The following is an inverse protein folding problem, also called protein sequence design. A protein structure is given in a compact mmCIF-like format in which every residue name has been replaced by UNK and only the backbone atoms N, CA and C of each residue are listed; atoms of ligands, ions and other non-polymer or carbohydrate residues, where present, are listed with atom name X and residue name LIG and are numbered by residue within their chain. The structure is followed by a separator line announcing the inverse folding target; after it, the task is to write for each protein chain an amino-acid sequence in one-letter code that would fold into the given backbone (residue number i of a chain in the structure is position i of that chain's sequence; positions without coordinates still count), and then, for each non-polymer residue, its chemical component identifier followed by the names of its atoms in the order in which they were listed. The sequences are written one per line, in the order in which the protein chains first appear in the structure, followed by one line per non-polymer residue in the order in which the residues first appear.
data_IF_783173251839
#
_entry.id   IF_783173251839
#
_cell.length_a   1.000
_cell.length_b   1.000
_cell.length_c   1.000
_cell.angle_alpha   90.00
_cell.angle_beta   90.00
_cell.angle_gamma   90.00
#
_symmetry.space_group_name_H-M   'P 1'
#
loop_
_entity.id
_entity.type
_entity.pdbx_description
1 polymer ?
#
# COMPACT_ATOMS: atom_id res chain seq x y z
N UNK A 1 9.08 -42.21 17.38
CA UNK A 1 10.38 -42.02 17.27
C UNK A 1 10.10 -41.53 15.64
N UNK A 2 10.38 -39.92 15.77
CA UNK A 2 10.40 -39.79 14.17
C UNK A 2 12.08 -39.39 14.22
N UNK A 3 12.44 -39.78 12.88
CA UNK A 3 14.12 -39.47 12.84
C UNK A 3 13.90 -37.38 12.34
N UNK A 4 15.09 -37.08 13.18
CA UNK A 4 15.35 -35.91 12.89
C UNK A 4 16.53 -35.58 11.76
N UNK A 5 15.77 -34.76 10.72
CA UNK A 5 17.28 -34.76 9.70
C UNK A 5 18.17 -33.57 10.15
N UNK A 6 19.23 -34.34 10.10
CA UNK A 6 20.55 -33.42 10.39
C UNK A 6 20.38 -32.72 8.85
N UNK A 7 20.58 -31.69 9.24
CA UNK A 7 21.32 -30.96 7.82
C UNK A 7 22.77 -30.38 8.32
N UNK A 8 23.49 -31.01 7.91
CA UNK A 8 25.22 -30.76 7.65
C UNK A 8 25.71 -30.07 6.88
N UNK A 9 25.79 -29.08 6.63
CA UNK A 9 26.47 -28.18 6.70
C UNK A 9 28.18 -28.14 6.89
N UNK A 10 28.73 -28.76 5.37
CA UNK A 10 29.81 -29.09 5.86
C UNK A 10 30.20 -27.58 5.16
N UNK A 11 31.40 -26.77 6.43
CA UNK A 11 31.69 -25.47 6.26
C UNK A 11 33.01 -26.57 6.66
N UNK A 12 34.06 -26.53 5.75
CA UNK A 12 35.71 -27.07 6.07
C UNK A 12 36.18 -26.31 7.30
N UNK A 13 36.18 -27.66 8.41
CA UNK A 13 36.72 -27.63 9.39
C UNK A 13 35.25 -27.17 10.53
N UNK A 14 35.16 -27.49 11.42
CA UNK A 14 34.25 -27.84 12.82
C UNK A 14 33.13 -27.81 12.76
N UNK A 15 32.64 -29.67 12.97
CA UNK A 15 31.18 -29.47 13.38
C UNK A 15 30.80 -28.98 14.71
N UNK A 16 29.93 -28.06 14.52
CA UNK A 16 29.01 -27.19 16.18
C UNK A 16 28.07 -28.16 16.22
N UNK A 17 28.08 -28.52 17.15
CA UNK A 17 27.23 -29.09 17.97
C UNK A 17 26.57 -28.75 19.45
N UNK A 18 25.50 -27.56 19.20
CA UNK A 18 25.03 -27.24 20.09
C UNK A 18 23.43 -27.79 20.56
N UNK A 19 23.69 -28.50 21.54
CA UNK A 19 22.76 -28.83 22.29
C UNK A 19 22.62 -27.77 23.36
N UNK A 20 21.02 -26.96 23.00
CA UNK A 20 20.50 -26.05 24.04
C UNK A 20 21.24 -24.61 24.32
N UNK A 21 21.11 -23.83 23.42
CA UNK A 21 20.81 -22.09 23.78
C UNK A 21 20.41 -21.32 22.60
N UNK A 22 19.97 -20.46 22.53
CA UNK A 22 19.61 -19.89 21.17
C UNK A 22 20.80 -20.06 19.97
N UNK A 23 20.35 -20.78 18.75
CA UNK A 23 21.82 -20.62 17.80
C UNK A 23 21.15 -19.62 17.13
N UNK A 24 22.26 -18.68 17.73
CA UNK A 24 22.62 -17.09 16.34
C UNK A 24 23.97 -17.50 15.19
N UNK A 25 23.21 -17.94 14.31
CA UNK A 25 23.98 -18.56 13.30
C UNK A 25 23.85 -16.80 12.39
N UNK A 26 25.01 -15.94 12.57
CA UNK A 26 25.36 -14.81 11.82
C UNK A 26 26.20 -14.97 10.89
N UNK A 27 25.38 -15.05 10.00
CA UNK A 27 26.28 -14.29 8.53
C UNK A 27 27.05 -13.11 8.11
N UNK A 28 27.82 -12.79 8.48
CA UNK A 28 28.46 -11.52 8.55
C UNK A 28 29.51 -11.48 7.23
N UNK A 29 29.24 -10.63 6.38
CA UNK A 29 30.21 -10.41 5.13
C UNK A 29 31.21 -9.71 5.83
N UNK A 30 33.04 -10.13 5.67
CA UNK A 30 33.56 -9.53 6.46
C UNK A 30 33.84 -8.05 6.50
N UNK A 31 33.90 -6.97 7.31
CA UNK A 31 33.27 -5.58 6.95
C UNK A 31 34.85 -4.68 6.51
N UNK A 32 35.52 -5.27 5.29
CA UNK A 32 36.27 -4.92 4.33
C UNK A 32 36.37 -4.24 3.07
N UNK A 33 35.17 -5.30 2.22
CA UNK A 33 34.77 -4.83 0.89
C UNK A 33 33.83 -4.19 1.00
N UNK A 34 34.66 -2.68 0.54
CA UNK A 34 33.47 -1.74 -0.76
C UNK A 34 34.27 -2.23 -1.59
N UNK A 35 33.34 -3.10 -2.57
CA UNK A 35 33.96 -3.09 -4.20
C UNK A 35 32.07 -4.00 -5.08
N UNK A 36 31.43 -2.88 -5.60
CA UNK A 36 31.45 -2.64 -6.87
C UNK A 36 30.97 -4.39 -7.92
N UNK A 37 30.23 -5.77 -6.93
CA UNK A 37 29.81 -6.40 -7.82
C UNK A 37 28.52 -6.91 -7.73
N UNK A 38 27.49 -5.96 -8.64
CA UNK A 38 26.17 -6.14 -7.97
C UNK A 38 25.62 -7.90 -8.06
N UNK A 39 26.21 -8.42 -7.00
CA UNK A 39 25.70 -9.37 -6.64
C UNK A 39 25.29 -9.97 -5.21
N UNK A 40 24.10 -10.55 -5.08
CA UNK A 40 23.75 -10.46 -3.74
C UNK A 40 24.46 -11.89 -2.68
N UNK A 41 24.56 -11.18 -1.81
CA UNK A 41 24.92 -11.95 -0.44
C UNK A 41 24.24 -13.39 -0.41
N UNK A 42 22.77 -13.45 -0.65
CA UNK A 42 22.59 -14.57 -0.28
C UNK A 42 21.24 -14.68 -1.81
N UNK A 43 21.08 -15.95 -2.41
CA UNK A 43 19.98 -16.29 -2.69
C UNK A 43 19.60 -17.51 -2.27
N UNK A 44 18.33 -17.92 -2.67
CA UNK A 44 17.75 -18.90 -2.31
C UNK A 44 16.61 -19.36 -3.27
N UNK A 45 16.41 -20.23 -3.55
CA UNK A 45 15.23 -21.07 -4.75
C UNK A 45 14.59 -21.82 -3.86
N UNK A 46 13.06 -22.17 -4.34
CA UNK A 46 12.50 -22.95 -3.85
C UNK A 46 11.51 -23.87 -5.21
N UNK A 47 11.44 -24.80 -5.80
CA UNK A 47 11.20 -25.37 -6.96
C UNK A 47 9.77 -26.41 -6.35
N UNK A 48 9.70 -26.68 -5.05
CA UNK A 48 8.87 -27.41 -4.77
C UNK A 48 7.29 -27.58 -4.17
N UNK A 49 6.93 -27.99 -3.34
CA UNK A 49 5.70 -27.48 -2.69
C UNK A 49 5.85 -26.94 -1.47
N UNK A 50 5.36 -26.25 -1.32
CA UNK A 50 5.02 -25.90 0.17
C UNK A 50 5.84 -23.95 -0.13
N UNK A 51 6.18 -23.66 2.03
CA UNK A 51 6.81 -22.63 1.58
C UNK A 51 8.19 -22.38 1.67
N UNK A 52 8.67 -21.34 0.96
CA UNK A 52 10.56 -21.02 0.68
C UNK A 52 11.02 -20.52 1.64
N UNK A 53 10.52 -19.78 3.18
CA UNK A 53 10.89 -19.66 4.09
C UNK A 53 9.83 -19.27 4.69
N UNK A 54 10.36 -19.00 6.71
CA UNK A 54 9.05 -18.10 7.18
C UNK A 54 10.40 -18.15 8.48
N UNK A 55 9.64 -16.56 8.93
CA UNK A 55 10.10 -15.51 9.48
C UNK A 55 9.06 -15.59 10.89
N UNK A 56 9.39 -15.80 12.06
CA UNK A 56 8.24 -15.84 13.27
C UNK A 56 8.98 -15.18 15.02
N UNK A 57 8.20 -14.50 15.66
CA UNK A 57 8.74 -14.21 16.84
C UNK A 57 7.48 -14.78 17.86
N UNK A 58 7.59 -15.68 18.19
CA UNK A 58 6.47 -16.65 19.05
C UNK A 58 6.40 -15.66 20.86
N UNK A 59 7.57 -15.04 20.97
CA UNK A 59 7.54 -14.20 22.66
C UNK A 59 6.96 -13.32 22.44
N UNK A 60 5.84 -13.00 22.91
CA UNK A 60 4.76 -11.96 23.00
C UNK A 60 5.40 -10.86 23.85
N UNK A 61 6.67 -10.83 24.80
CA UNK A 61 6.87 -9.62 24.91
C UNK A 61 8.55 -8.74 24.08
N UNK A 62 8.49 -9.58 23.23
CA UNK A 62 9.05 -9.40 21.77
C UNK A 62 8.51 -7.93 21.48
N UNK A 63 9.11 -6.73 21.52
CA UNK A 63 8.90 -5.23 20.61
C UNK A 63 9.86 -5.19 19.44
N UNK A 64 10.65 -6.07 19.00
CA UNK A 64 11.60 -5.78 17.66
C UNK A 64 10.87 -6.24 16.76
N UNK A 65 11.40 -6.20 15.29
CA UNK A 65 10.55 -6.55 14.40
C UNK A 65 11.12 -8.33 13.83
N UNK A 66 10.41 -8.72 13.75
CA UNK A 66 10.54 -10.42 13.22
C UNK A 66 10.98 -10.62 11.79
N UNK A 67 11.04 -9.33 11.36
CA UNK A 67 11.53 -9.10 9.60
C UNK A 67 11.78 -7.40 9.19
N UNK A 68 12.93 -7.45 9.35
CA UNK A 68 13.06 -6.05 8.66
C UNK A 68 14.73 -5.68 7.61
N UNK A 69 14.20 -4.86 6.79
CA UNK A 69 15.01 -4.47 5.28
C UNK A 69 15.29 -3.19 5.54
N UNK A 70 16.95 -2.76 5.32
CA UNK A 70 17.06 -1.66 5.47
C UNK A 70 17.71 -1.52 4.13
N UNK A 71 17.49 -0.18 3.01
CA UNK A 71 17.86 0.12 1.71
C UNK A 71 18.03 1.51 1.78
N UNK A 72 19.75 1.85 1.52
CA UNK A 72 20.08 3.50 1.71
C UNK A 72 20.59 3.58 0.30
N UNK A 73 20.44 2.50 -0.59
CA UNK A 73 20.59 2.79 -2.07
C UNK A 73 19.31 3.39 -2.99
N UNK A 74 19.47 3.34 -4.60
CA UNK A 74 18.18 3.40 -5.09
C UNK A 74 17.94 2.21 -5.40
N UNK A 75 17.38 1.25 -4.68
CA UNK A 75 16.92 0.10 -5.46
C UNK A 75 15.29 -0.27 -4.69
N UNK A 76 14.52 -1.11 -4.42
CA UNK A 76 13.78 -1.36 -4.25
C UNK A 76 14.20 -2.18 -2.83
N UNK A 77 13.15 -1.91 -1.74
CA UNK A 77 13.95 -2.90 -0.43
C UNK A 77 13.14 -4.11 -0.17
N UNK A 78 11.89 -4.22 -0.64
CA UNK A 78 11.06 -5.92 -1.00
C UNK A 78 10.69 -5.86 -2.32
N UNK A 79 10.44 -7.05 -3.01
CA UNK A 79 9.54 -7.16 -4.08
C UNK A 79 8.76 -7.95 -3.86
N UNK A 80 7.44 -8.06 -3.92
CA UNK A 80 6.47 -9.48 -4.14
C UNK A 80 5.76 -9.53 -5.36
N UNK A 81 6.01 -10.39 -6.11
CA UNK A 81 5.22 -10.55 -7.38
C UNK A 81 4.69 -11.96 -7.74
N UNK A 82 3.47 -12.05 -8.20
CA UNK A 82 3.00 -13.58 -8.64
C UNK A 82 2.87 -13.15 -10.03
N UNK A 83 3.55 -14.35 -10.79
CA UNK A 83 3.20 -14.36 -12.86
C UNK A 83 2.82 -15.40 -12.75
N UNK A 84 1.97 -16.63 -12.46
CA UNK A 84 1.41 -17.36 -12.50
C UNK A 84 -0.31 -16.74 -12.89
N UNK A 85 -0.57 -16.77 -13.79
CA UNK A 85 -1.85 -15.89 -14.09
C UNK A 85 -3.31 -16.74 -14.01
N UNK A 86 -3.35 -17.72 -13.35
CA UNK A 86 -4.25 -18.47 -12.66
C UNK A 86 -4.46 -18.81 -11.15
N UNK A 87 -3.31 -18.05 -10.72
CA UNK A 87 -3.67 -17.86 -9.19
C UNK A 87 -4.58 -16.54 -9.01
N UNK A 88 -5.15 -17.46 -7.92
CA UNK A 88 -6.36 -16.23 -7.71
C UNK A 88 -5.80 -15.68 -6.00
N UNK A 89 -4.87 -16.26 -5.48
CA UNK A 89 -4.20 -15.54 -4.09
C UNK A 89 -3.77 -14.14 -4.34
N UNK A 90 -3.72 -13.56 -3.26
CA UNK A 90 -2.95 -12.10 -3.24
C UNK A 90 -0.98 -11.97 -2.99
N UNK A 91 -0.44 -11.82 -4.17
CA UNK A 91 1.26 -11.65 -3.90
C UNK A 91 1.67 -10.84 -2.80
N UNK A 92 0.91 -10.14 -1.75
CA UNK A 92 1.23 -9.79 -0.59
C UNK A 92 -0.45 -9.75 0.28
N UNK A 93 -0.17 -10.89 1.22
CA UNK A 93 -0.91 -10.34 2.20
C UNK A 93 -0.83 -9.45 3.91
N UNK A 94 -1.19 -8.90 4.22
CA UNK A 94 -0.97 -8.13 5.43
C UNK A 94 -2.52 -8.56 6.28
N UNK A 95 -2.32 -8.97 7.43
CA UNK A 95 -3.31 -9.07 8.44
C UNK A 95 -2.84 -9.03 9.88
N UNK A 96 -3.64 -8.37 10.59
CA UNK A 96 -2.91 -7.65 11.74
C UNK A 96 -4.68 -8.17 12.87
N UNK A 97 -4.25 -8.96 13.79
CA UNK A 97 -4.97 -8.65 14.94
C UNK A 97 -4.98 -7.50 16.57
N UNK A 98 -4.03 -6.72 15.66
CA UNK A 98 -3.35 -5.86 16.63
C UNK A 98 -4.41 -4.32 16.71
N UNK A 99 -4.23 -3.59 17.68
CA UNK A 99 -5.02 -2.07 17.37
C UNK A 99 -4.14 -1.32 16.75
N UNK A 100 -2.89 -1.51 15.94
CA UNK A 100 -1.73 -0.87 15.02
C UNK A 100 -2.65 -1.32 13.26
N UNK A 101 -1.88 -0.50 12.79
CA UNK A 101 -2.00 -0.41 11.28
C UNK A 101 -1.34 -1.58 10.55
N UNK A 102 -1.89 -2.62 9.89
CA UNK A 102 -0.94 -3.74 9.42
C UNK A 102 -0.74 -3.45 7.83
N UNK A 103 -0.92 -2.63 7.30
CA UNK A 103 0.09 -1.81 6.51
C UNK A 103 0.32 -0.76 6.64
N UNK A 104 1.41 0.28 6.60
CA UNK A 104 1.76 1.39 6.86
C UNK A 104 2.74 1.70 5.98
N UNK A 105 2.05 3.21 4.63
CA UNK A 105 2.77 3.35 4.08
C UNK A 105 3.50 4.90 4.35
N UNK A 106 4.83 5.09 4.90
CA UNK A 106 5.17 6.34 5.09
C UNK A 106 6.39 6.97 4.03
N UNK A 107 6.18 7.90 3.97
CA UNK A 107 7.47 9.09 3.33
C UNK A 107 7.48 10.25 2.94
N UNK A 108 8.51 10.56 3.41
CA UNK A 108 9.01 12.12 3.70
C UNK A 108 9.63 12.75 2.66
N UNK A 109 9.93 11.77 1.42
CA UNK A 109 10.49 12.37 0.01
C UNK A 109 9.05 12.99 -0.31
N UNK A 110 9.51 13.63 -1.99
CA UNK A 110 8.28 14.20 -2.82
C UNK A 110 7.37 13.09 -3.35
N UNK A 111 8.27 11.39 -3.44
CA UNK A 111 6.93 10.84 -4.03
C UNK A 111 5.81 10.57 -3.41
N UNK A 112 5.18 9.08 -3.92
CA UNK A 112 3.43 8.55 -3.27
C UNK A 112 4.14 7.62 -2.54
N UNK A 113 3.53 7.58 -1.10
CA UNK A 113 3.39 6.50 -0.23
C UNK A 113 3.14 4.95 -0.88
N UNK A 114 1.87 5.21 -1.42
CA UNK A 114 0.63 4.28 -2.14
C UNK A 114 0.54 4.29 -3.26
N UNK A 115 0.79 2.99 -4.59
CA UNK A 115 -0.01 3.06 -5.90
C UNK A 115 -0.55 2.21 -6.19
N UNK A 116 -1.80 2.01 -6.27
CA UNK A 116 -2.61 0.39 -6.69
C UNK A 116 -3.27 1.40 -8.10
N UNK A 117 -3.05 -0.05 -9.11
CA UNK A 117 -3.09 0.00 -10.68
C UNK A 117 -3.82 -0.96 -11.24
N UNK A 118 -4.67 -1.10 -12.11
CA UNK A 118 -5.23 -2.06 -13.08
C UNK A 118 -4.91 -1.93 -14.21
N UNK A 119 -3.99 -2.53 -14.76
CA UNK A 119 -3.52 -2.15 -16.28
C UNK A 119 -4.34 -2.49 -17.27
N UNK A 120 -4.66 -3.87 -17.02
CA UNK A 120 -5.29 -4.85 -17.99
C UNK A 120 -6.76 -3.76 -17.88
N UNK A 121 -7.13 -3.41 -19.57
CA UNK A 121 -8.48 -2.97 -20.28
C UNK A 121 -9.73 -3.29 -20.22
N UNK A 122 -9.24 -5.02 -20.17
CA UNK A 122 -10.41 -5.42 -20.03
C UNK A 122 -11.34 -6.05 -17.98
N UNK A 123 -10.17 -5.63 -17.59
CA UNK A 123 -10.43 -6.18 -16.06
C UNK A 123 -11.92 -4.96 -15.65
N UNK A 124 -12.66 -5.77 -14.72
CA UNK A 124 -13.89 -5.21 -14.14
C UNK A 124 -13.53 -5.25 -13.02
N UNK A 125 -11.98 -5.35 -12.37
CA UNK A 125 -12.12 -5.42 -11.10
C UNK A 125 -11.97 -3.93 -10.46
N UNK A 126 -12.33 -4.65 -8.82
CA UNK A 126 -11.77 -2.96 -8.18
C UNK A 126 -10.32 -2.61 -7.44
N UNK A 127 -10.08 -1.81 -8.21
CA UNK A 127 -8.70 -1.44 -7.97
C UNK A 127 -8.36 -1.11 -6.50
N UNK A 128 -9.55 -0.87 -5.73
CA UNK A 128 -9.50 -0.54 -4.30
C UNK A 128 -10.51 -1.16 -3.66
N UNK A 129 -10.70 -1.97 -2.61
CA UNK A 129 -11.90 -2.08 -2.08
C UNK A 129 -11.47 -1.57 -0.69
N UNK A 130 -12.43 -1.02 0.03
CA UNK A 130 -12.46 -0.93 1.72
C UNK A 130 -13.36 -0.96 2.18
N UNK A 131 -13.66 -1.79 3.17
CA UNK A 131 -14.72 -2.18 3.68
C UNK A 131 -14.31 -1.84 4.90
N UNK A 132 -15.31 -1.48 6.19
CA UNK A 132 -15.28 -0.71 7.36
C UNK A 132 -16.23 -1.23 7.94
N UNK A 133 -16.18 -2.49 9.07
CA UNK A 133 -17.46 -2.86 10.30
C UNK A 133 -17.65 -1.94 11.30
N UNK A 134 -16.55 -1.36 11.18
CA UNK A 134 -16.46 -0.07 12.62
C UNK A 134 -17.32 0.99 11.94
N UNK A 135 -17.13 2.09 13.10
CA UNK A 135 -17.89 3.11 13.22
C UNK A 135 -16.90 4.40 12.41
N UNK A 136 -15.83 3.87 12.07
CA UNK A 136 -14.99 4.78 11.38
C UNK A 136 -14.50 5.05 9.91
N UNK A 137 -14.63 6.17 9.55
CA UNK A 137 -14.63 6.06 7.77
C UNK A 137 -13.64 4.74 6.92
N UNK A 138 -13.94 4.32 5.83
CA UNK A 138 -13.19 3.00 5.94
C UNK A 138 -11.72 3.84 4.74
N UNK A 139 -12.60 4.69 4.70
CA UNK A 139 -11.58 5.66 3.27
C UNK A 139 -11.59 6.96 4.46
N UNK A 140 -10.23 8.03 4.61
CA UNK A 140 -10.07 9.23 4.97
C UNK A 140 -8.92 9.75 4.28
N UNK A 141 -9.21 10.67 3.59
CA UNK A 141 -8.53 11.40 2.87
C UNK A 141 -8.48 13.08 3.80
N UNK A 142 -7.11 13.57 4.41
CA UNK A 142 -6.70 14.99 4.65
C UNK A 142 -5.33 15.38 3.86
N UNK A 143 -5.56 16.72 3.44
CA UNK A 143 -4.41 17.27 2.97
C UNK A 143 -4.25 18.88 3.91
N UNK A 144 -2.95 18.26 4.20
CA UNK A 144 -2.50 19.70 5.21
C UNK A 144 -1.99 20.88 4.70
N UNK A 145 -1.35 20.69 3.63
CA UNK A 145 -0.88 21.59 2.57
C UNK A 145 -2.11 22.16 1.76
N UNK A 146 -1.52 22.70 0.72
CA UNK A 146 -2.45 23.37 -0.47
C UNK A 146 -3.08 22.44 -1.49
N UNK A 147 -2.77 21.09 -1.46
CA UNK A 147 -3.15 19.97 -2.08
C UNK A 147 -4.53 19.46 -1.86
N UNK A 148 -4.83 18.69 -3.05
CA UNK A 148 -5.89 18.12 -2.85
C UNK A 148 -6.38 17.16 -2.04
N UNK A 149 -7.34 16.71 -1.03
CA UNK A 149 -7.29 14.99 -0.52
C UNK A 149 -7.86 14.21 -1.14
N UNK A 150 -8.29 14.38 -1.90
CA UNK A 150 -8.53 13.46 -2.69
C UNK A 150 -9.20 14.09 -4.50
N UNK A 151 -8.82 13.18 -5.14
CA UNK A 151 -9.70 13.28 -6.67
C UNK A 151 -10.72 12.21 -7.36
N UNK A 152 -11.23 12.24 -7.92
CA UNK A 152 -12.62 11.63 -8.77
C UNK A 152 -12.37 11.69 -10.14
N UNK A 153 -12.19 11.27 -10.84
CA UNK A 153 -12.40 11.36 -12.57
C UNK A 153 -11.94 10.42 -13.38
N UNK A 154 -12.53 10.45 -14.38
CA UNK A 154 -12.80 9.09 -15.80
C UNK A 154 -12.19 10.01 -16.74
N UNK A 155 -10.94 10.06 -17.17
CA UNK A 155 -10.20 10.41 -18.54
C UNK A 155 -10.80 10.06 -19.79
N UNK A 156 -11.85 9.77 -19.65
CA UNK A 156 -12.72 8.84 -21.79
C UNK A 156 -13.69 9.89 -21.93
N UNK A 157 -13.83 10.37 -23.04
CA UNK A 157 -14.61 11.25 -23.66
C UNK A 157 -15.63 10.95 -24.54
N UNK A 158 -15.59 9.18 -24.42
CA UNK A 158 -15.89 8.40 -24.30
C UNK A 158 -17.58 8.16 -23.14
N UNK A 159 -17.11 8.33 -22.14
CA UNK A 159 -17.30 7.50 -20.53
C UNK A 159 -18.69 7.77 -20.65
N UNK A 160 -20.07 7.31 -20.33
CA UNK A 160 -21.07 7.93 -19.84
C UNK A 160 -21.33 7.12 -18.21
N UNK A 161 -19.78 7.15 -17.78
CA UNK A 161 -19.27 6.89 -16.15
C UNK A 161 -20.12 7.76 -15.39
N UNK A 162 -20.33 7.75 -14.11
CA UNK A 162 -20.18 8.42 -13.06
C UNK A 162 -19.04 8.19 -12.26
N UNK A 163 -18.39 9.41 -12.25
CA UNK A 163 -17.05 9.69 -11.73
C UNK A 163 -16.47 9.45 -9.72
N UNK A 164 -18.35 9.68 -8.97
CA UNK A 164 -18.14 9.32 -7.80
C UNK A 164 -19.67 9.45 -7.93
N UNK A 165 -20.21 7.99 -6.95
CA UNK A 165 -21.30 8.02 -6.39
C UNK A 165 -21.51 7.37 -5.00
N UNK A 166 -22.49 7.99 -4.38
CA UNK A 166 -22.43 7.83 -2.98
C UNK A 166 -24.05 7.26 -2.83
N UNK A 167 -24.33 6.02 -2.04
CA UNK A 167 -25.49 5.27 -1.59
C UNK A 167 -25.57 5.55 -0.07
N UNK A 168 -26.62 6.13 0.78
CA UNK A 168 -26.66 5.95 2.75
C UNK A 168 -28.07 4.68 2.65
N UNK A 169 -27.82 3.73 2.60
CA UNK A 169 -28.87 3.24 3.66
C UNK A 169 -29.70 3.16 4.87
N UNK A 170 -28.83 3.65 5.84
CA UNK A 170 -28.93 4.36 7.00
C UNK A 170 -29.68 5.69 7.22
N UNK A 171 -29.54 5.79 8.56
CA UNK A 171 -30.28 7.30 8.82
C UNK A 171 -29.26 8.34 8.57
N UNK A 172 -28.19 7.91 8.21
CA UNK A 172 -26.94 9.46 7.98
C UNK A 172 -27.21 10.24 6.88
N UNK A 173 -25.85 11.00 6.30
CA UNK A 173 -25.81 11.89 4.73
C UNK A 173 -25.02 11.05 4.63
N UNK A 174 -25.39 10.47 3.24
CA UNK A 174 -24.26 10.72 2.31
C UNK A 174 -23.67 11.36 1.70
N UNK A 175 -23.75 12.67 1.57
CA UNK A 175 -22.78 13.67 1.30
C UNK A 175 -22.41 14.94 2.73
N UNK A 176 -21.63 15.31 2.81
CA UNK A 176 -21.61 17.33 3.43
C UNK A 176 -20.96 17.74 2.71
N UNK A 177 -21.38 18.68 2.34
CA UNK A 177 -20.11 19.84 2.02
C UNK A 177 -20.31 21.28 2.55
N UNK A 178 -18.89 21.37 3.35
CA UNK A 178 -19.13 22.90 4.03
C UNK A 178 -17.52 23.43 3.77
N UNK A 179 -17.65 24.94 3.00
CA UNK A 179 -16.73 25.78 3.47
C UNK A 179 -16.27 26.43 4.57
N UNK A 180 -15.26 26.57 5.36
CA UNK A 180 -14.63 27.47 6.33
C UNK A 180 -13.93 28.08 5.67
N UNK A 181 -14.40 28.97 5.15
CA UNK A 181 -13.68 30.70 4.84
C UNK A 181 -14.21 31.66 5.65
N UNK A 182 -13.26 32.84 6.22
CA UNK A 182 -13.57 33.93 6.83
C UNK A 182 -13.31 34.69 5.46
N UNK A 183 -14.49 34.61 4.80
CA UNK A 183 -14.39 35.79 3.43
C UNK A 183 -13.20 35.93 2.41
N UNK A 184 -13.58 35.96 1.00
CA UNK A 184 -14.48 36.35 -0.05
C UNK A 184 -14.77 35.41 -1.06
N UNK A 185 -16.06 35.18 -1.68
CA UNK A 185 -16.25 35.01 -2.72
C UNK A 185 -17.77 35.26 -2.83
N UNK A 186 -17.53 36.65 -3.49
CA UNK A 186 -18.96 36.77 -4.68
C UNK A 186 -19.98 35.25 -5.03
N UNK A 187 -21.46 35.32 -4.72
CA UNK A 187 -21.78 34.40 -4.98
C UNK A 187 -21.84 34.03 -6.38
N UNK A 188 -21.55 32.70 -6.73
CA UNK A 188 -21.30 32.10 -8.63
C UNK A 188 -22.76 32.40 -8.99
N UNK A 189 -23.80 32.62 -8.65
CA UNK A 189 -24.94 32.31 -9.27
C UNK A 189 -25.47 34.29 -9.72
N UNK A 190 -25.50 35.18 -9.71
CA UNK A 190 -25.35 36.36 -10.63
C UNK A 190 -24.96 36.86 -11.73
N UNK A 191 -25.03 35.60 -12.65
CA UNK A 191 -25.53 36.17 -13.77
C UNK A 191 -26.96 37.22 -14.20
N UNK A 192 -27.11 38.03 -14.10
CA UNK A 192 -28.23 38.53 -14.35
C UNK A 192 -28.40 38.61 -16.11
N UNK A 193 -29.52 37.73 -16.06
CA UNK A 193 -30.12 37.95 -17.66
C UNK A 193 -30.04 39.74 -17.89
N UNK A 194 -29.05 39.73 -18.83
CA UNK A 194 -29.60 41.67 -19.16
C UNK A 194 -30.85 41.88 -20.59
N UNK A 195 -31.75 41.85 -19.45
CA UNK A 195 -33.22 41.91 -20.11
C UNK A 195 -33.13 43.55 -20.33
N UNK A 196 -33.64 43.70 -21.62
CA UNK A 196 -34.61 44.84 -22.53
C UNK A 196 -34.21 45.94 -22.14
N UNK A 197 -34.08 46.61 -23.33
CA UNK A 197 -34.45 47.83 -23.79
C UNK A 197 -34.91 48.20 -25.21
N UNK A 198 -35.78 47.42 -25.21
CA UNK A 198 -36.65 47.92 -26.75
C UNK A 198 -37.56 49.36 -26.12
N UNK A 199 -37.57 50.57 -26.90
CA UNK A 199 -38.42 51.05 -27.64
C UNK A 199 -38.26 51.67 -28.98
N UNK A 200 -39.10 51.90 -29.86
CA UNK A 200 -39.38 52.84 -30.68
C UNK A 200 -40.02 52.46 -31.90
N UNK A 201 -41.07 52.77 -32.05
CA UNK A 201 -41.92 52.84 -33.12
C UNK A 201 -42.66 54.21 -33.18
N UNK A 202 -43.18 54.90 -34.08
CA UNK A 202 -44.09 55.94 -34.83
C UNK A 202 -43.28 57.23 -35.46
N UNK A 203 -43.28 57.79 -36.49
CA UNK A 203 -44.47 58.22 -37.23
C UNK A 203 -44.15 57.73 -38.67
#
# INVERSE_FOLDING_TARGET
MRPSACIVLSLGWGALCCVGVSQQLTFSQPSGGSASTGDPAWIAFHTGFGRAGLFETTNSANTSPTLQSFNRGRGVAGWFQTTNSSNTLPALLASSGSEGDALWGYNNGTGRAGFFQIDNAFSDAVGIWSESSGTGAAIYGLAKGNGMAGLFHVQSGASVNTALYALQQGLGRTAYFRLRTRRTASPFWRRRPAARAMPGYSA
#
